data_IF_600456386811
#
_entry.id   IF_600456386811
#
_cell.length_a   1.000
_cell.length_b   1.000
_cell.length_c   1.000
_cell.angle_alpha   90.00
_cell.angle_beta   90.00
_cell.angle_gamma   90.00
#
_symmetry.space_group_name_H-M   'P 1'
#
loop_
_entity.id
_entity.type
_entity.pdbx_description
1 polymer ?
#
# COMPACT_ATOMS: atom_id res chain seq x y z
N UNK A 1 12.36 -16.62 -9.77
CA UNK A 1 11.25 -15.89 -9.28
C UNK A 1 11.01 -14.38 -9.39
N UNK A 2 9.95 -13.93 -9.66
CA UNK A 2 9.03 -12.70 -9.97
C UNK A 2 9.87 -11.71 -9.22
N UNK A 3 9.95 -10.69 -9.23
CA UNK A 3 10.15 -9.55 -7.78
C UNK A 3 8.85 -7.89 -8.41
N UNK A 4 8.56 -7.73 -7.76
CA UNK A 4 7.91 -6.36 -7.42
C UNK A 4 9.21 -5.36 -7.32
N UNK A 5 8.97 -4.40 -8.32
CA UNK A 5 9.72 -3.31 -7.37
C UNK A 5 8.75 -2.26 -7.39
N UNK A 6 8.42 -1.71 -6.33
CA UNK A 6 7.79 -0.46 -6.45
C UNK A 6 8.29 0.78 -7.15
N UNK A 7 8.13 1.38 -7.96
CA UNK A 7 8.44 2.84 -8.74
C UNK A 7 8.65 3.90 -7.98
N UNK A 8 9.21 4.39 -6.98
CA UNK A 8 9.06 5.73 -6.10
C UNK A 8 9.62 6.65 -6.50
N UNK A 9 11.01 6.72 -7.31
CA UNK A 9 11.38 7.35 -8.00
C UNK A 9 10.27 8.58 -8.81
N UNK A 10 9.81 7.57 -9.82
CA UNK A 10 8.77 8.33 -10.49
C UNK A 10 7.53 9.03 -9.85
N UNK A 11 7.23 8.44 -8.31
CA UNK A 11 5.53 8.75 -7.60
C UNK A 11 6.66 10.02 -6.91
N UNK A 12 7.28 9.92 -6.41
CA UNK A 12 8.14 11.01 -5.88
C UNK A 12 8.08 12.22 -6.60
N UNK A 13 8.36 12.11 -8.08
CA UNK A 13 8.67 12.89 -9.04
C UNK A 13 7.43 13.71 -9.55
N UNK A 14 6.43 12.65 -9.61
CA UNK A 14 5.20 12.83 -10.00
C UNK A 14 4.40 13.96 -8.62
N UNK A 15 4.19 13.63 -7.26
CA UNK A 15 4.16 13.99 -6.36
C UNK A 15 4.75 15.60 -6.12
N UNK A 16 5.93 15.80 -6.58
CA UNK A 16 6.93 16.56 -5.63
C UNK A 16 7.34 17.72 -7.15
N UNK A 17 7.13 17.02 -7.91
CA UNK A 17 7.98 18.11 -9.19
C UNK A 17 6.65 18.24 -10.37
N UNK A 18 6.47 17.53 -10.65
CA UNK A 18 5.48 17.27 -11.80
C UNK A 18 3.84 18.25 -11.17
N UNK A 19 3.16 17.56 -10.08
CA UNK A 19 2.07 18.25 -9.69
C UNK A 19 2.13 19.44 -9.20
N UNK A 20 1.26 20.16 -9.76
CA UNK A 20 0.86 21.66 -8.85
C UNK A 20 0.01 21.54 -7.75
N UNK A 21 0.75 21.25 -6.15
CA UNK A 21 -0.13 21.55 -5.29
C UNK A 21 0.26 22.71 -4.64
N UNK A 22 0.17 23.78 -4.89
CA UNK A 22 -0.24 25.08 -4.27
C UNK A 22 -1.45 25.45 -4.08
N UNK A 23 -2.53 24.79 -4.50
CA UNK A 23 -3.94 25.11 -4.00
C UNK A 23 -4.15 24.32 -3.03
N UNK A 24 -3.25 23.23 -2.93
CA UNK A 24 -3.65 22.17 -1.09
C UNK A 24 -2.89 22.91 -0.13
N UNK A 25 -2.07 24.06 -0.19
CA UNK A 25 -1.39 24.50 0.59
C UNK A 25 -2.24 25.52 1.44
N UNK A 26 -4.01 25.93 0.63
CA UNK A 26 -4.47 26.90 1.29
C UNK A 26 -5.27 26.46 2.06
N UNK A 27 -5.44 24.71 2.08
CA UNK A 27 -6.37 23.97 2.58
C UNK A 27 -5.84 23.60 4.52
N UNK A 28 -6.62 24.11 5.24
CA UNK A 28 -5.98 23.73 7.01
C UNK A 28 -5.57 22.27 6.90
N UNK A 29 -6.45 21.23 6.67
CA UNK A 29 -6.32 19.85 6.76
C UNK A 29 -5.26 19.68 6.21
N UNK A 30 -4.55 20.04 5.51
CA UNK A 30 -3.36 19.66 4.34
C UNK A 30 -2.48 20.26 5.11
N UNK A 31 -2.00 21.27 6.10
CA UNK A 31 -1.15 21.89 6.27
C UNK A 31 -0.11 21.04 7.26
N UNK A 32 -0.38 19.79 7.46
CA UNK A 32 0.48 18.69 8.09
C UNK A 32 1.10 17.33 6.91
N UNK A 33 0.90 17.85 5.77
CA UNK A 33 0.99 17.10 4.76
C UNK A 33 2.43 17.79 4.22
N UNK A 34 3.33 17.35 4.30
CA UNK A 34 4.85 17.72 3.68
C UNK A 34 5.84 16.80 3.06
N UNK A 35 6.16 17.43 1.94
CA UNK A 35 6.83 16.14 1.27
C UNK A 35 8.06 15.08 1.83
N UNK A 36 8.64 15.36 3.04
CA UNK A 36 9.39 14.25 4.10
C UNK A 36 8.43 13.35 4.40
N UNK A 37 7.21 14.01 4.73
CA UNK A 37 6.33 12.94 5.46
C UNK A 37 5.51 12.34 4.54
N UNK A 38 5.47 12.53 3.34
CA UNK A 38 4.75 11.77 1.69
C UNK A 38 5.90 10.80 1.64
N UNK A 39 7.25 11.38 1.30
CA UNK A 39 8.29 10.86 1.24
C UNK A 39 8.12 9.74 1.82
N UNK A 40 8.17 9.42 2.91
CA UNK A 40 8.41 8.20 4.37
C UNK A 40 6.70 7.26 3.98
N UNK A 41 6.06 8.29 4.13
CA UNK A 41 4.98 7.31 3.41
C UNK A 41 5.15 6.25 1.96
N UNK A 42 5.13 7.06 1.32
CA UNK A 42 5.63 6.50 -0.20
C UNK A 42 6.60 5.14 -0.09
N UNK A 43 7.74 5.10 0.42
CA UNK A 43 8.85 3.90 1.07
C UNK A 43 8.34 3.02 2.16
N UNK A 44 8.14 3.42 2.96
CA UNK A 44 6.89 2.38 4.42
C UNK A 44 6.16 1.25 3.08
N UNK A 45 5.08 2.03 2.05
CA UNK A 45 4.10 1.53 1.33
C UNK A 45 5.06 0.75 0.31
N UNK A 46 5.95 0.96 -0.46
CA UNK A 46 6.67 0.35 -1.26
C UNK A 46 7.26 -1.22 -0.58
N UNK A 47 7.98 -0.99 0.45
CA UNK A 47 8.42 -2.03 1.99
C UNK A 47 7.39 -3.23 1.78
N UNK A 48 6.10 -2.81 2.46
CA UNK A 48 5.22 -3.90 2.69
C UNK A 48 4.52 -4.55 1.50
N UNK A 49 4.68 -3.47 0.47
CA UNK A 49 4.23 -4.31 -1.44
C UNK A 49 4.81 -5.37 -1.57
N UNK A 50 6.55 -4.82 -1.62
CA UNK A 50 7.42 -5.62 -1.86
C UNK A 50 7.49 -7.23 -0.99
N UNK A 51 7.76 -6.62 -0.24
CA UNK A 51 8.23 -7.59 1.23
C UNK A 51 6.80 -8.39 1.78
N UNK A 52 5.48 -7.65 1.83
CA UNK A 52 4.81 -8.76 2.87
C UNK A 52 3.52 -9.08 1.61
N UNK A 53 3.35 -8.56 0.60
CA UNK A 53 2.04 -8.42 -0.13
C UNK A 53 2.36 -9.65 -1.68
N UNK A 54 3.36 -8.75 -2.41
CA UNK A 54 3.86 -9.56 -3.34
C UNK A 54 4.53 -10.93 -3.77
N UNK A 55 5.09 -11.73 -2.53
CA UNK A 55 5.16 -13.00 -1.92
C UNK A 55 3.78 -13.89 -1.83
N UNK A 56 2.54 -13.30 -1.79
CA UNK A 56 1.71 -14.04 -1.35
C UNK A 56 0.94 -13.96 -2.95
N UNK A 57 1.63 -13.49 -3.82
CA UNK A 57 0.43 -12.66 -5.28
C UNK A 57 0.46 -14.53 -5.42
N UNK A 58 1.59 -15.07 -6.26
CA UNK A 58 1.29 -15.93 -6.48
C UNK A 58 0.57 -17.43 -5.94
N UNK A 59 0.65 -17.31 -4.43
CA UNK A 59 0.51 -18.27 -3.70
C UNK A 59 -1.23 -18.21 -3.97
N UNK A 60 -1.83 -17.07 -3.84
CA UNK A 60 -3.00 -16.53 -3.69
C UNK A 60 -3.83 -16.92 -4.62
N UNK A 61 -3.09 -16.65 -5.99
CA UNK A 61 -4.08 -16.96 -7.39
C UNK A 61 -3.99 -18.76 -7.67
N UNK A 62 -2.91 -19.43 -7.29
CA UNK A 62 -2.74 -20.93 -7.68
C UNK A 62 -3.97 -21.49 -6.10
N UNK A 63 -3.96 -20.71 -5.40
CA UNK A 63 -4.97 -21.57 -4.07
C UNK A 63 -6.35 -20.72 -4.46
N UNK A 64 -6.65 -19.78 -4.36
CA UNK A 64 -7.68 -18.87 -4.70
C UNK A 64 -8.52 -19.28 -3.34
N UNK A 65 -10.05 -19.02 -3.16
CA UNK A 65 -10.72 -18.53 -2.19
C UNK A 65 -11.94 -19.86 -2.68
N UNK A 66 -12.14 -20.26 -1.12
CA UNK A 66 -13.42 -21.41 -1.11
C UNK A 66 -14.35 -21.04 -0.88
N UNK A 67 -15.58 -21.64 -1.05
CA UNK A 67 -16.50 -20.97 -0.39
C UNK A 67 -17.32 -22.62 0.51
N UNK A 68 -17.68 -22.95 1.45
CA UNK A 68 -18.28 -24.05 2.23
C UNK A 68 -19.83 -23.28 3.03
N UNK A 69 -20.57 -23.23 2.76
CA UNK A 69 -21.66 -23.32 4.18
C UNK A 69 -22.02 -22.25 3.48
N UNK A 70 -21.82 -21.04 2.95
CA UNK A 70 -21.65 -19.81 3.17
C UNK A 70 -21.07 -18.88 3.81
N UNK A 71 -19.38 -20.02 4.12
CA UNK A 71 -18.33 -19.57 4.35
C UNK A 71 -17.11 -19.48 3.65
N UNK A 72 -16.55 -18.07 3.46
CA UNK A 72 -15.44 -17.55 1.85
C UNK A 72 -14.13 -18.29 3.16
N UNK A 73 -13.16 -19.05 2.65
CA UNK A 73 -11.64 -19.17 3.00
C UNK A 73 -10.83 -18.76 2.34
N UNK A 74 -10.12 -17.86 2.53
CA UNK A 74 -9.14 -16.96 1.60
C UNK A 74 -7.91 -18.00 1.79
N UNK A 75 -6.96 -17.65 0.72
CA UNK A 75 -5.89 -18.42 0.17
C UNK A 75 -4.54 -18.14 1.74
N UNK A 76 -3.94 -18.81 2.19
CA UNK A 76 -2.90 -18.67 3.39
C UNK A 76 -1.78 -17.24 3.15
N UNK A 77 -1.82 -16.98 4.57
CA UNK A 77 -1.04 -15.53 4.81
C UNK A 77 -1.63 -14.59 3.63
N UNK A 78 -2.79 -14.47 3.84
CA UNK A 78 -3.85 -13.29 3.04
C UNK A 78 -4.22 -12.48 4.53
N UNK A 79 -4.88 -13.86 5.36
CA UNK A 79 -4.87 -13.49 6.60
C UNK A 79 -4.30 -12.53 7.75
N UNK A 80 -3.26 -13.29 7.84
CA UNK A 80 -1.85 -12.52 8.39
C UNK A 80 -0.96 -11.26 7.75
N UNK A 81 -1.38 -11.15 6.54
CA UNK A 81 -0.83 -10.29 5.79
C UNK A 81 -1.66 -8.64 6.34
N UNK A 82 -3.27 -9.33 5.96
CA UNK A 82 -4.74 -7.95 6.32
C UNK A 82 -4.45 -7.77 7.95
N UNK A 83 -4.19 -8.76 8.87
CA UNK A 83 -4.00 -7.88 10.40
C UNK A 83 -2.62 -6.87 9.97
N UNK A 84 -1.41 -7.34 9.71
CA UNK A 84 -0.16 -6.74 9.73
C UNK A 84 -0.98 -5.14 9.02
N UNK A 85 -1.44 -5.33 7.48
CA UNK A 85 -1.44 -3.98 7.28
C UNK A 85 -2.59 -3.16 7.94
N UNK A 86 -3.55 -3.33 8.60
CA UNK A 86 -4.83 -3.00 9.49
C UNK A 86 -3.96 -2.86 10.87
N UNK A 87 -2.93 -3.37 11.43
CA UNK A 87 -2.53 -2.82 12.72
C UNK A 87 -1.57 -2.08 12.22
N UNK A 88 -1.32 -1.45 11.40
CA UNK A 88 -0.16 -0.49 10.74
C UNK A 88 -0.60 0.85 10.17
N UNK A 89 -2.13 1.17 10.41
CA UNK A 89 -3.11 2.02 10.37
C UNK A 89 -3.25 2.18 7.99
N UNK A 90 -2.64 1.29 7.33
CA UNK A 90 -3.17 1.66 6.26
C UNK A 90 -4.60 1.68 5.49
N UNK A 91 -5.12 0.36 6.40
CA UNK A 91 -6.65 0.61 5.87
C UNK A 91 -7.54 2.11 6.54
N UNK A 92 -6.70 2.99 7.06
CA UNK A 92 -7.12 4.36 7.46
C UNK A 92 -7.17 5.59 6.64
N UNK A 93 -6.24 5.65 5.29
CA UNK A 93 -5.06 6.58 4.88
C UNK A 93 -6.53 6.96 4.38
N UNK A 94 -6.89 8.23 3.94
CA UNK A 94 -7.53 9.17 3.37
C UNK A 94 -7.59 10.72 2.80
#
# INVERSE_FOLDING_TARGET
MAIFKAPIDDIKYLSNEFLDKSALQHIEEFSSITPDLTDAIYEEAAKISETLLFPLNRSGDEQGCTLNNGVVTTPDGFKEAYVQVTEAGWGTLT
#
